data_IF_858712540107
#
_entry.id   IF_858712540107
#
_cell.length_a   1.000
_cell.length_b   1.000
_cell.length_c   1.000
_cell.angle_alpha   90.00
_cell.angle_beta   90.00
_cell.angle_gamma   90.00
#
_symmetry.space_group_name_H-M   'P 1'
#
loop_
_entity.id
_entity.type
_entity.pdbx_description
1 polymer ?
#
# COMPACT_ATOMS: atom_id res chain seq x y z
N UNK A 1 -28.93 6.17 8.72
CA UNK A 1 -27.48 7.04 8.33
C UNK A 1 -26.67 5.59 7.81
N UNK A 2 -25.57 6.42 6.86
CA UNK A 2 -24.58 5.22 6.86
C UNK A 2 -24.06 4.44 7.81
N UNK A 3 -23.72 3.13 7.78
CA UNK A 3 -22.71 2.65 9.16
C UNK A 3 -21.52 3.02 8.28
N UNK A 4 -20.58 3.79 9.47
CA UNK A 4 -19.40 4.07 8.82
C UNK A 4 -17.97 3.38 9.34
N UNK A 5 -18.43 2.72 10.89
CA UNK A 5 -18.18 2.37 11.81
C UNK A 5 -17.76 0.64 11.34
N UNK A 6 -18.64 0.01 11.05
CA UNK A 6 -17.97 -1.36 10.84
C UNK A 6 -17.79 -1.89 9.56
N UNK A 7 -16.92 -3.16 9.60
CA UNK A 7 -16.21 -3.31 8.55
C UNK A 7 -16.88 -4.37 7.97
N UNK A 8 -17.12 -4.42 6.55
CA UNK A 8 -18.23 -5.47 5.95
C UNK A 8 -17.69 -6.85 6.03
N UNK A 9 -18.42 -7.38 5.99
CA UNK A 9 -18.10 -9.10 5.83
C UNK A 9 -17.34 -9.42 4.88
N UNK A 10 -16.33 -10.76 5.43
CA UNK A 10 -15.18 -11.17 5.02
C UNK A 10 -14.15 -9.99 4.93
N UNK A 11 -14.21 -9.23 5.20
CA UNK A 11 -12.89 -7.79 4.74
C UNK A 11 -11.80 -7.74 5.89
N UNK A 12 -11.31 -9.34 6.35
CA UNK A 12 -10.76 -9.60 7.70
C UNK A 12 -10.27 -11.28 7.63
N UNK A 13 -9.11 -11.35 7.90
CA UNK A 13 -9.67 -13.09 8.12
C UNK A 13 -10.17 -13.64 9.21
N UNK A 14 -10.65 -14.65 9.49
CA UNK A 14 -12.04 -14.81 10.87
C UNK A 14 -11.00 -15.68 11.90
N UNK A 15 -10.21 -16.32 11.05
CA UNK A 15 -9.74 -17.31 11.82
C UNK A 15 -7.87 -17.25 12.35
N UNK A 16 -7.48 -15.48 12.37
CA UNK A 16 -6.20 -15.04 12.30
C UNK A 16 -5.90 -14.72 13.64
N UNK A 17 -4.52 -15.57 14.14
CA UNK A 17 -4.20 -14.73 15.66
C UNK A 17 -3.46 -13.77 15.50
N UNK A 18 -4.53 -12.96 16.26
CA UNK A 18 -3.59 -11.58 16.71
C UNK A 18 -3.57 -11.36 18.60
N UNK A 19 -3.38 -9.89 18.41
CA UNK A 19 -3.13 -9.75 20.53
C UNK A 19 -3.73 -11.23 21.32
N UNK A 20 -2.37 -11.11 22.35
CA UNK A 20 -2.53 -12.27 23.57
C UNK A 20 -1.88 -13.40 22.64
N UNK A 21 -1.83 -13.92 21.54
CA UNK A 21 -1.55 -15.22 21.27
C UNK A 21 -0.45 -16.04 21.67
N UNK A 22 -0.66 -17.25 20.86
CA UNK A 22 1.09 -18.19 21.77
C UNK A 22 1.76 -17.21 21.72
N UNK A 23 2.44 -17.94 22.61
CA UNK A 23 4.11 -16.93 22.52
C UNK A 23 4.85 -17.83 21.10
N UNK A 24 4.70 -18.45 20.92
CA UNK A 24 5.37 -19.02 19.23
C UNK A 24 4.95 -18.45 18.32
N UNK A 25 3.74 -17.78 18.11
CA UNK A 25 3.24 -17.00 17.27
C UNK A 25 3.51 -15.69 17.42
N UNK A 26 3.62 -14.99 19.01
CA UNK A 26 4.30 -14.09 18.87
C UNK A 26 5.50 -13.31 18.45
N UNK A 27 6.42 -14.46 18.52
CA UNK A 27 7.88 -14.33 18.08
C UNK A 27 7.93 -14.44 16.68
N UNK A 28 7.04 -14.92 15.19
CA UNK A 28 6.51 -14.93 14.38
C UNK A 28 6.13 -13.04 13.94
N UNK A 29 5.22 -12.99 14.72
CA UNK A 29 4.40 -11.74 14.49
C UNK A 29 5.70 -10.48 14.98
N UNK A 30 6.65 -10.82 15.63
CA UNK A 30 7.73 -10.43 15.79
C UNK A 30 8.97 -9.60 14.13
N UNK A 31 9.42 -10.89 13.49
CA UNK A 31 10.14 -11.02 12.77
C UNK A 31 9.41 -10.73 11.25
N UNK A 32 8.32 -10.55 11.15
CA UNK A 32 7.16 -9.77 10.30
C UNK A 32 7.43 -8.44 10.81
N UNK A 33 7.35 -7.97 11.94
CA UNK A 33 7.55 -6.39 12.20
C UNK A 33 8.44 -5.92 11.65
N UNK A 34 9.72 -6.30 11.79
CA UNK A 34 10.92 -5.67 11.68
C UNK A 34 11.61 -5.80 10.03
N UNK A 35 10.68 -7.23 9.19
CA UNK A 35 10.61 -7.38 8.11
C UNK A 35 9.29 -5.94 7.49
N UNK A 36 8.58 -5.80 7.83
CA UNK A 36 7.67 -4.63 7.65
C UNK A 36 8.06 -3.11 7.74
N UNK A 37 8.72 -2.92 8.95
CA UNK A 37 9.94 -1.42 9.14
C UNK A 37 10.94 -1.72 8.48
N UNK A 38 11.19 -2.44 7.94
CA UNK A 38 12.46 -2.55 6.74
C UNK A 38 12.26 -1.90 5.83
N UNK A 39 10.43 -2.01 5.20
CA UNK A 39 10.61 -1.67 4.14
C UNK A 39 10.78 -0.01 4.16
N UNK A 40 10.58 1.08 4.96
CA UNK A 40 11.06 1.97 4.86
C UNK A 40 12.39 2.43 5.35
N UNK A 41 13.44 1.84 6.04
CA UNK A 41 14.24 2.13 6.56
C UNK A 41 15.21 1.58 5.76
N UNK A 42 15.23 0.47 4.80
CA UNK A 42 15.96 0.43 3.50
C UNK A 42 16.19 1.09 2.32
N UNK A 43 14.93 1.38 1.90
CA UNK A 43 14.74 1.85 0.67
C UNK A 43 15.28 3.35 1.03
N UNK A 44 14.94 4.22 2.45
CA UNK A 44 15.09 5.66 2.12
C UNK A 44 16.78 5.89 2.43
N UNK A 45 17.01 4.99 2.90
CA UNK A 45 18.52 4.80 2.79
C UNK A 45 19.39 3.88 1.53
N UNK A 46 18.88 3.88 1.33
CA UNK A 46 19.22 2.89 -0.12
C UNK A 46 20.25 1.94 0.01
N UNK A 47 19.68 1.10 1.12
CA UNK A 47 20.15 0.19 1.29
C UNK A 47 19.43 -1.32 0.51
N UNK A 48 19.70 -1.08 -0.65
CA UNK A 48 18.61 -2.18 -1.62
C UNK A 48 19.15 -3.15 -1.47
N UNK A 49 20.19 -4.23 -1.18
CA UNK A 49 20.56 -5.98 -0.44
C UNK A 49 19.52 -6.34 0.58
N UNK A 50 19.72 -5.28 1.64
CA UNK A 50 18.46 -5.36 2.90
C UNK A 50 17.49 -4.97 2.40
N UNK A 51 16.67 -4.33 1.64
CA UNK A 51 15.49 -3.75 1.20
C UNK A 51 15.19 -5.58 0.46
N UNK A 52 15.96 -5.69 -0.83
CA UNK A 52 15.42 -6.63 -1.59
C UNK A 52 15.43 -7.98 -0.67
N UNK A 53 16.01 -8.07 0.07
CA UNK A 53 15.81 -9.53 1.37
C UNK A 53 14.53 -9.46 1.72
N UNK A 54 13.60 -8.49 2.04
CA UNK A 54 12.18 -8.56 2.71
C UNK A 54 11.67 -9.43 1.57
N UNK A 55 12.14 -9.17 0.23
CA UNK A 55 11.08 -9.97 -0.87
C UNK A 55 10.83 -11.44 -1.40
N UNK A 56 9.66 -11.93 -1.60
CA UNK A 56 9.63 -13.62 -1.69
C UNK A 56 10.38 -13.33 -3.01
N UNK A 57 11.19 -14.26 -3.83
CA UNK A 57 11.60 -13.80 -5.41
C UNK A 57 10.63 -13.86 -6.52
N UNK A 58 9.48 -14.36 -6.30
CA UNK A 58 8.64 -14.29 -6.96
C UNK A 58 7.48 -12.54 -6.33
N UNK A 59 7.65 -12.08 -5.28
CA UNK A 59 7.33 -10.76 -5.05
C UNK A 59 6.47 -10.07 -6.25
N UNK A 60 5.33 -9.44 -5.72
CA UNK A 60 5.13 -8.33 -6.39
C UNK A 60 4.52 -7.39 -5.54
N UNK A 61 4.96 -6.29 -6.29
CA UNK A 61 4.30 -4.69 -5.56
C UNK A 61 3.44 -3.97 -6.33
N UNK A 62 2.64 -3.30 -5.27
CA UNK A 62 0.84 -2.66 -5.89
C UNK A 62 1.67 -1.11 -5.59
N UNK A 63 2.11 0.04 -6.41
CA UNK A 63 1.83 1.59 -6.09
C UNK A 63 1.40 2.19 -6.81
N UNK A 64 0.87 3.06 -6.79
CA UNK A 64 0.05 4.58 -7.44
C UNK A 64 1.08 4.85 -9.07
N UNK A 65 2.35 4.42 -8.69
CA UNK A 65 3.12 4.91 -9.87
C UNK A 65 3.91 3.60 -10.44
N UNK A 66 4.12 2.45 -10.01
CA UNK A 66 4.14 1.09 -10.82
C UNK A 66 3.26 0.32 -11.61
N UNK A 67 1.97 0.76 -10.49
CA UNK A 67 0.73 -0.06 -10.44
C UNK A 67 1.82 -1.40 -10.11
N UNK A 68 0.70 -2.67 -10.13
CA UNK A 68 1.14 -4.35 -10.32
C UNK A 68 2.50 -3.95 -10.57
N UNK A 69 3.85 -4.72 -10.24
CA UNK A 69 4.97 -5.19 -10.64
C UNK A 69 5.86 -5.84 -9.82
N UNK A 70 6.95 -6.43 -10.36
CA UNK A 70 7.20 -7.26 -9.67
C UNK A 70 8.75 -6.33 -9.29
N UNK A 71 8.98 -7.22 -8.00
CA UNK A 71 9.37 -6.34 -7.00
C UNK A 71 11.00 -5.97 -7.27
N UNK A 72 11.73 -6.41 -7.94
CA UNK A 72 13.12 -6.06 -8.59
C UNK A 72 13.11 -5.30 -9.58
N UNK A 73 12.16 -4.98 -10.64
CA UNK A 73 11.29 -3.92 -11.40
C UNK A 73 11.24 -2.53 -10.24
N UNK A 74 10.37 -2.98 -9.27
CA UNK A 74 10.42 -1.81 -8.62
C UNK A 74 11.22 -0.66 -7.92
N UNK A 75 12.64 -2.04 -7.36
CA UNK A 75 13.50 -1.31 -6.70
C UNK A 75 14.19 -0.67 -8.12
N UNK A 76 14.01 -1.35 -9.51
CA UNK A 76 15.18 -0.05 -10.80
C UNK A 76 14.42 1.14 -10.61
N UNK A 77 13.39 0.77 -10.51
CA UNK A 77 12.51 1.93 -11.21
C UNK A 77 12.61 3.07 -9.53
N UNK A 78 12.92 2.60 -8.58
CA UNK A 78 12.76 3.46 -7.59
C UNK A 78 14.09 4.28 -7.47
N UNK A 79 15.13 3.40 -7.73
CA UNK A 79 16.76 3.95 -8.26
C UNK A 79 16.63 5.13 -9.37
N UNK A 80 16.17 4.62 -9.77
CA UNK A 80 16.21 5.42 -11.19
C UNK A 80 15.02 6.83 -10.67
N UNK A 81 14.17 6.52 -10.12
CA UNK A 81 13.07 7.85 -9.46
C UNK A 81 14.40 8.79 -8.92
N UNK A 82 14.80 8.40 -7.41
CA UNK A 82 16.16 9.06 -7.05
C UNK A 82 17.10 9.48 -7.69
N UNK A 83 17.65 8.90 -8.82
CA UNK A 83 18.65 9.74 -10.13
C UNK A 83 18.03 10.88 -10.68
N UNK A 84 16.96 10.76 -10.85
CA UNK A 84 15.76 12.16 -11.13
C UNK A 84 15.44 13.11 -10.61
N UNK A 85 16.24 13.04 -8.77
CA UNK A 85 16.08 13.90 -7.87
C UNK A 85 14.69 13.42 -7.05
N UNK A 86 13.53 12.37 -6.81
CA UNK A 86 13.00 12.01 -5.73
C UNK A 86 12.99 11.75 -4.65
N UNK A 87 12.48 13.08 -4.18
CA UNK A 87 12.90 12.90 -2.50
C UNK A 87 12.10 12.01 -1.81
N UNK A 88 11.64 11.44 -1.34
CA UNK A 88 10.11 10.57 -0.73
C UNK A 88 11.08 9.51 0.63
N UNK A 89 10.41 10.18 1.64
CA UNK A 89 10.65 9.29 3.19
C UNK A 89 9.59 8.89 3.77
N UNK A 90 9.76 7.99 4.66
CA UNK A 90 8.25 7.25 5.11
C UNK A 90 8.82 6.86 6.68
N UNK A 91 7.63 7.81 7.43
CA UNK A 91 7.81 7.76 8.75
C UNK A 91 6.34 6.68 9.21
N UNK A 92 7.23 6.27 10.46
CA UNK A 92 6.16 4.46 10.66
C UNK A 92 5.60 4.69 11.79
N UNK A 93 4.24 4.71 11.94
CA UNK A 93 3.74 4.97 13.11
C UNK A 93 3.23 3.58 13.94
N UNK A 94 3.58 2.43 13.27
CA UNK A 94 3.18 1.24 13.75
C UNK A 94 3.17 -0.21 13.17
N UNK A 95 2.35 -0.91 13.21
CA UNK A 95 2.19 -2.01 12.59
C UNK A 95 1.20 -2.75 13.83
N UNK A 96 0.42 -3.68 12.93
CA UNK A 96 -0.78 -5.16 13.18
C UNK A 96 -0.86 -6.46 12.31
N UNK A 97 0.21 -7.12 12.82
CA UNK A 97 -0.48 -8.60 12.21
C UNK A 97 -1.30 -9.83 12.56
N UNK A 98 -1.52 -9.85 11.12
CA UNK A 98 -2.81 -10.96 11.69
C UNK A 98 -2.11 -12.46 11.38
N UNK A 99 -2.13 -13.65 11.78
CA UNK A 99 -1.22 -14.24 11.25
C UNK A 99 -1.67 -16.04 11.48
N UNK A 100 -1.71 -16.85 10.70
CA UNK A 100 -2.73 -18.34 10.45
C UNK A 100 -2.03 -19.14 11.95
N UNK A 101 -2.77 -20.32 11.99
CA UNK A 101 -2.74 -21.29 13.48
C UNK A 101 -1.29 -22.16 12.96
N UNK A 102 -0.82 -22.28 11.47
CA UNK A 102 0.33 -22.71 11.62
C UNK A 102 1.96 -22.09 11.35
N UNK A 103 1.35 -20.85 11.42
CA UNK A 103 2.71 -19.67 11.54
C UNK A 103 3.41 -19.99 10.03
N UNK A 104 2.42 -20.16 9.01
CA UNK A 104 2.95 -20.20 7.88
C UNK A 104 2.69 -18.70 6.72
N UNK A 105 1.55 -18.20 6.97
CA UNK A 105 1.17 -17.24 6.62
C UNK A 105 0.63 -16.18 7.44
N UNK A 106 1.08 -14.65 6.94
CA UNK A 106 0.17 -13.39 7.60
C UNK A 106 -0.27 -12.62 6.77
N UNK A 107 -0.78 -11.39 7.49
CA UNK A 107 -0.56 -10.26 7.01
C UNK A 107 -0.46 -9.29 7.68
N UNK A 108 0.38 -8.59 7.59
CA UNK A 108 0.65 -7.09 8.34
C UNK A 108 0.15 -6.19 7.89
N UNK A 109 0.03 -5.24 8.43
CA UNK A 109 -0.72 -3.49 8.08
C UNK A 109 0.02 -2.48 9.32
N UNK A 110 1.06 -1.81 8.33
CA UNK A 110 1.88 -1.24 9.24
C UNK A 110 1.52 0.44 8.57
N UNK A 111 1.37 0.96 9.25
CA UNK A 111 0.55 2.72 9.72
C UNK A 111 1.70 3.42 9.03
N UNK A 112 1.88 4.48 8.21
CA UNK A 112 3.20 5.55 7.84
C UNK A 112 2.43 6.53 7.19
N UNK A 113 3.47 7.63 7.23
CA UNK A 113 3.29 8.82 6.36
C UNK A 113 4.47 8.92 5.17
N UNK A 114 4.31 9.41 4.05
CA UNK A 114 5.35 9.51 3.15
C UNK A 114 4.98 10.63 3.16
N UNK A 115 6.17 11.15 3.06
CA UNK A 115 6.45 12.35 2.74
C UNK A 115 7.45 12.69 1.49
N UNK A 116 6.92 13.28 0.32
CA UNK A 116 7.64 13.86 -1.00
C UNK A 116 7.68 15.23 -0.78
N UNK A 117 8.74 15.36 -1.31
CA UNK A 117 9.69 16.93 -1.87
C UNK A 117 9.74 16.94 -3.22
N UNK A 118 9.07 18.18 -3.56
CA UNK A 118 8.84 18.80 -4.74
C UNK A 118 9.10 20.01 -4.96
N UNK A 119 10.37 20.27 -5.63
CA UNK A 119 10.86 21.95 -5.96
C UNK A 119 11.38 22.35 -7.39
N UNK A 120 11.00 23.46 -7.57
CA UNK A 120 10.69 24.02 -8.51
C UNK A 120 9.18 24.21 -9.01
N UNK A 121 8.27 24.38 -8.03
CA UNK A 121 6.83 24.60 -8.23
C UNK A 121 6.79 25.99 -8.24
N UNK A 122 5.80 26.52 -9.24
CA UNK A 122 5.29 28.11 -9.09
C UNK A 122 5.14 28.94 -7.98
N UNK A 123 5.52 29.91 -7.11
CA UNK A 123 4.98 30.42 -6.51
C UNK A 123 4.07 31.42 -6.66
N UNK A 124 3.01 31.58 -6.03
CA UNK A 124 2.07 32.89 -5.70
C UNK A 124 3.22 34.42 -5.67
N UNK A 125 4.23 33.97 -5.35
CA UNK A 125 4.76 35.61 -5.25
C UNK A 125 5.73 35.64 -6.10
N UNK A 126 5.76 34.72 -6.56
CA UNK A 126 6.75 34.54 -8.18
C UNK A 126 7.98 33.79 -7.89
N UNK A 127 8.53 33.39 -8.74
CA UNK A 127 10.43 32.63 -8.50
C UNK A 127 9.23 30.96 -8.15
N UNK A 128 10.00 30.14 -7.37
CA UNK A 128 10.12 28.70 -7.34
C UNK A 128 10.04 28.45 -5.80
N UNK A 129 8.84 27.54 -5.47
CA UNK A 129 9.23 27.05 -3.94
C UNK A 129 9.50 25.76 -4.02
N UNK A 130 9.24 25.39 -3.11
CA UNK A 130 9.81 23.53 -2.15
C UNK A 130 8.42 23.50 -1.21
N UNK A 131 7.90 22.64 -1.70
CA UNK A 131 6.49 21.71 -0.87
C UNK A 131 6.70 20.33 -0.57
N UNK A 132 5.94 20.32 0.70
CA UNK A 132 5.86 18.58 1.11
C UNK A 132 4.76 18.29 0.42
N UNK A 133 4.40 17.20 -0.03
CA UNK A 133 3.46 16.34 -0.09
C UNK A 133 3.05 14.86 1.26
N UNK A 134 2.52 15.38 1.82
CA UNK A 134 2.52 13.92 2.94
C UNK A 134 1.03 13.22 2.85
N UNK A 135 0.78 12.02 2.82
CA UNK A 135 -0.07 11.38 2.76
C UNK A 135 0.12 10.65 4.06
N UNK A 136 -0.90 10.46 4.73
CA UNK A 136 -0.44 9.26 5.45
C UNK A 136 -1.64 7.59 5.32
N UNK A 137 -0.61 6.94 5.20
CA UNK A 137 -0.89 5.65 4.52
C UNK A 137 -1.13 4.25 4.91
N UNK A 138 -1.49 2.76 4.96
CA UNK A 138 -0.79 1.75 5.18
C UNK A 138 -0.09 1.03 4.09
N UNK A 139 0.98 0.39 4.18
CA UNK A 139 1.68 -0.44 3.60
C UNK A 139 0.97 -1.89 4.60
N UNK A 140 0.36 -2.98 3.47
CA UNK A 140 -0.20 -3.81 3.36
C UNK A 140 0.59 -5.34 2.72
N UNK A 141 1.32 -5.96 3.66
CA UNK A 141 2.31 -7.32 3.65
C UNK A 141 1.34 -7.96 3.25
N UNK A 142 1.87 -9.07 2.47
CA UNK A 142 0.96 -10.61 2.51
C UNK A 142 2.17 -11.42 2.39
N UNK A 143 2.48 -12.01 3.27
CA UNK A 143 3.26 -12.90 3.96
C UNK A 143 3.55 -14.58 3.56
N UNK A 144 4.78 -15.15 2.98
CA UNK A 144 4.60 -16.70 3.68
C UNK A 144 5.72 -16.90 3.49
N UNK A 145 6.16 -18.01 4.72
CA UNK A 145 7.52 -18.79 4.80
C UNK A 145 7.83 -19.10 3.39
N UNK A 146 8.27 -19.17 2.73
CA UNK A 146 9.55 -19.81 1.41
C UNK A 146 9.21 -21.46 2.15
N UNK A 147 8.86 -21.92 0.62
CA UNK A 147 8.80 -23.54 0.47
C UNK A 147 10.13 -24.08 0.27
N UNK A 148 10.46 -25.42 0.01
CA UNK A 148 11.36 -26.12 -0.38
C UNK A 148 11.88 -26.23 -1.73
N UNK A 149 11.14 -25.58 -2.21
CA UNK A 149 11.85 -24.99 -3.91
C UNK A 149 12.80 -23.82 -3.50
N UNK A 150 13.02 -23.10 -2.77
CA UNK A 150 14.11 -22.23 -2.46
C UNK A 150 14.60 -22.48 -1.75
N UNK A 151 15.81 -23.52 -1.43
CA UNK A 151 16.80 -24.08 -0.60
C UNK A 151 17.40 -23.45 0.67
N UNK A 152 18.43 -22.03 0.26
CA UNK A 152 18.41 -21.12 1.09
C UNK A 152 17.40 -20.22 1.39
N UNK A 153 15.91 -19.94 1.09
CA UNK A 153 15.51 -19.14 1.87
C UNK A 153 14.25 -19.89 2.69
N UNK A 154 14.32 -21.65 2.78
CA UNK A 154 13.33 -22.63 3.00
C UNK A 154 13.05 -21.67 4.56
N UNK A 155 11.73 -21.57 4.79
CA UNK A 155 11.36 -21.59 6.15
C UNK A 155 11.56 -20.22 6.80
N UNK A 156 12.03 -18.76 5.71
CA UNK A 156 12.14 -17.96 5.95
C UNK A 156 10.85 -17.03 5.82
N UNK A 157 10.57 -16.04 6.35
CA UNK A 157 9.60 -15.21 6.32
C UNK A 157 9.44 -14.15 4.88
N UNK A 158 9.14 -14.09 3.96
CA UNK A 158 9.09 -13.32 2.73
C UNK A 158 7.72 -12.44 2.56
N UNK A 159 7.70 -11.28 2.06
CA UNK A 159 6.70 -10.50 1.40
C UNK A 159 6.45 -11.17 -0.20
N UNK A 160 5.41 -11.74 0.10
CA UNK A 160 4.43 -12.37 -1.34
C UNK A 160 4.22 -11.42 -2.36
N UNK A 161 3.53 -10.29 -1.29
CA UNK A 161 2.91 -9.33 -2.04
C UNK A 161 2.70 -7.88 -1.36
N UNK A 162 3.10 -6.79 -1.57
CA UNK A 162 2.47 -5.77 -0.96
C UNK A 162 2.04 -4.39 -1.18
N UNK A 163 1.12 -3.92 -0.96
CA UNK A 163 0.18 -2.67 -1.85
C UNK A 163 -0.31 -1.92 -0.62
N UNK A 164 -0.28 -0.58 -1.19
CA UNK A 164 -0.58 0.51 -0.36
C UNK A 164 -1.53 1.08 -0.36
N UNK A 165 -2.51 1.41 0.58
CA UNK A 165 -3.35 2.03 0.64
C UNK A 165 -3.56 3.16 1.52
N UNK A 166 -3.42 4.31 0.81
CA UNK A 166 -3.87 6.04 1.18
C UNK A 166 -5.17 6.34 1.53
N UNK A 167 -4.83 7.09 3.03
CA UNK A 167 -6.14 7.62 3.66
C UNK A 167 -6.48 8.66 3.57
N UNK A 168 -5.14 9.89 3.16
CA UNK A 168 -5.88 10.95 3.67
C UNK A 168 -4.30 11.73 3.07
N UNK A 169 -4.20 13.07 2.28
CA UNK A 169 -3.00 14.06 2.29
C UNK A 169 -3.52 15.18 2.56
N UNK A 170 -2.40 16.11 2.53
CA UNK A 170 -1.80 17.29 2.78
C UNK A 170 -0.77 17.76 2.04
N UNK A 171 -1.05 19.28 1.79
CA UNK A 171 0.30 19.99 0.90
C UNK A 171 0.85 20.91 2.33
N UNK A 172 2.41 20.21 2.50
CA UNK A 172 2.67 21.77 3.08
C UNK A 172 4.21 22.59 2.51
N UNK A 173 3.97 23.80 3.60
CA UNK A 173 4.95 24.70 2.36
C UNK A 173 6.08 24.15 3.30
N UNK A 174 7.12 24.22 2.71
CA UNK A 174 8.73 23.91 3.65
C UNK A 174 9.45 25.28 3.92
N UNK A 175 8.71 26.11 3.28
CA UNK A 175 9.08 27.53 3.67
C UNK A 175 7.82 28.33 4.00
N UNK A 176 7.38 29.19 4.81
CA UNK A 176 5.93 29.70 5.58
C UNK A 176 5.54 30.99 4.54
N UNK A 177 6.39 31.37 4.01
CA UNK A 177 6.35 32.27 3.23
C UNK A 177 5.77 32.12 1.73
N UNK A 178 6.50 30.58 1.31
CA UNK A 178 6.89 30.30 -0.68
C UNK A 178 5.34 29.23 -0.75
N UNK A 179 4.24 30.53 -1.01
CA UNK A 179 3.20 29.63 -1.12
C UNK A 179 2.76 28.96 -2.93
N UNK A 180 2.45 27.89 -2.96
CA UNK A 180 2.64 27.24 -4.71
C UNK A 180 0.73 27.43 -5.15
N UNK A 181 1.40 27.51 -6.58
CA UNK A 181 -0.06 27.82 -7.23
C UNK A 181 -0.26 26.62 -7.57
N UNK A 182 -1.37 26.59 -7.58
CA UNK A 182 -2.13 25.27 -7.85
C UNK A 182 -3.42 25.28 -8.35
N UNK A 183 -3.36 24.41 -9.34
CA UNK A 183 -4.99 24.06 -10.39
C UNK A 183 -5.83 23.63 -9.36
N UNK A 184 -6.64 24.09 -9.03
CA UNK A 184 -7.84 23.58 -7.96
C UNK A 184 -8.28 22.67 -9.06
N UNK A 185 -8.92 23.31 -10.19
CA UNK A 185 -9.92 22.31 -10.69
C UNK A 185 -8.77 21.15 -11.47
N UNK A 186 -7.84 21.20 -11.89
CA UNK A 186 -7.31 19.59 -12.16
C UNK A 186 -7.16 19.15 -10.82
N UNK A 187 -6.32 19.46 -9.60
CA UNK A 187 -6.69 18.83 -8.06
C UNK A 187 -7.91 18.15 -8.22
N UNK A 188 -8.67 18.70 -8.10
CA UNK A 188 -10.40 17.72 -7.98
C UNK A 188 -10.04 16.11 -8.71
N UNK A 189 -9.65 16.09 -9.93
CA UNK A 189 -9.52 14.91 -10.36
C UNK A 189 -8.75 13.61 -9.91
N UNK A 190 -8.06 13.78 -8.73
CA UNK A 190 -6.79 13.34 -8.05
C UNK A 190 -8.08 12.46 -7.16
N UNK A 191 -7.52 11.11 -6.36
CA UNK A 191 -8.49 10.76 -5.27
C UNK A 191 -8.06 11.61 -3.97
N UNK A 192 -8.95 11.60 -2.89
CA UNK A 192 -8.47 12.18 -1.97
C UNK A 192 -7.45 11.67 -0.78
N UNK A 193 -7.43 10.68 -0.79
CA UNK A 193 -6.40 9.84 -0.26
C UNK A 193 -5.06 10.35 -0.85
N UNK A 194 -4.56 10.49 -1.55
CA UNK A 194 -3.13 10.98 -2.47
C UNK A 194 -3.37 12.54 -3.38
N UNK A 195 -4.06 12.84 -3.39
CA UNK A 195 -4.57 14.07 -4.27
C UNK A 195 -3.67 14.93 -4.38
N UNK A 196 -2.90 15.46 -3.18
CA UNK A 196 -1.65 16.78 -3.62
C UNK A 196 -0.18 15.77 -4.21
N UNK A 197 -0.01 14.66 -3.95
CA UNK A 197 0.73 13.60 -3.93
C UNK A 197 0.86 13.13 -5.54
N UNK A 198 -0.45 12.98 -5.67
CA UNK A 198 -0.91 12.43 -7.22
C UNK A 198 -0.30 13.97 -7.98
N UNK A 199 -0.99 15.22 -7.65
CA UNK A 199 -0.80 16.19 -8.53
C UNK A 199 0.18 16.72 -8.75
N UNK A 200 1.15 16.90 -7.80
CA UNK A 200 2.69 17.00 -7.94
C UNK A 200 3.68 15.89 -8.74
N UNK A 201 3.30 14.55 -8.59
CA UNK A 201 4.01 13.96 -9.16
C UNK A 201 3.82 13.79 -10.80
N UNK A 202 2.64 14.18 -11.08
CA UNK A 202 2.03 14.59 -12.63
C UNK A 202 2.90 16.10 -12.95
N UNK A 203 2.24 16.38 -12.14
CA UNK A 203 3.38 17.95 -12.78
C UNK A 203 4.94 18.15 -12.77
N UNK A 204 5.91 17.70 -11.68
CA UNK A 204 6.75 17.52 -11.55
C UNK A 204 7.56 16.85 -12.09
N UNK A 205 7.32 15.59 -12.33
CA UNK A 205 7.94 14.27 -12.45
C UNK A 205 7.38 13.39 -13.59
N UNK A 206 6.37 14.55 -14.84
CA UNK A 206 5.98 13.45 -16.18
C UNK A 206 5.32 12.66 -16.03
N UNK A 207 5.07 11.55 -14.98
CA UNK A 207 4.31 10.39 -14.63
C UNK A 207 2.93 10.65 -14.73
N UNK A 208 2.36 9.35 -15.35
CA UNK A 208 0.74 9.02 -15.01
C UNK A 208 0.12 8.09 -13.65
N UNK A 209 -0.34 8.69 -12.87
CA UNK A 209 -0.51 8.23 -11.65
C UNK A 209 -1.89 7.24 -11.79
N UNK A 210 -1.89 6.30 -11.23
CA UNK A 210 -3.13 5.44 -11.16
C UNK A 210 -4.14 6.51 -10.61
N UNK A 211 -5.21 6.28 -10.56
CA UNK A 211 -6.56 7.14 -9.89
C UNK A 211 -7.71 6.54 -9.30
N UNK A 212 -7.33 5.04 -9.25
CA UNK A 212 -8.20 3.55 -9.16
C UNK A 212 -8.03 3.08 -8.07
N UNK A 213 -7.02 3.22 -7.38
CA UNK A 213 -6.33 2.67 -5.95
C UNK A 213 -7.77 2.53 -5.45
N UNK A 214 -8.06 1.25 -4.27
CA UNK A 214 -8.48 1.34 -3.18
C UNK A 214 -8.34 2.69 -2.00
N UNK A 215 -9.57 3.43 -1.96
CA UNK A 215 -9.42 4.31 -1.17
C UNK A 215 -10.58 4.41 0.58
N UNK A 216 -10.47 5.39 1.41
CA UNK A 216 -11.36 5.31 2.68
C UNK A 216 -12.84 4.99 2.46
N UNK A 217 -13.91 4.17 2.48
CA UNK A 217 -15.25 4.32 2.46
C UNK A 217 -16.06 5.78 2.49
N UNK A 218 -15.35 6.87 3.61
CA UNK A 218 -15.57 7.80 3.40
C UNK A 218 -15.42 8.60 2.29
N UNK A 219 -14.66 8.60 1.01
CA UNK A 219 -14.82 9.05 -0.10
C UNK A 219 -15.88 8.39 -1.01
N UNK A 220 -17.00 7.36 -0.39
CA UNK A 220 -17.79 7.04 -0.94
C UNK A 220 -18.55 8.64 -1.05
N UNK A 221 -18.48 9.31 0.29
CA UNK A 221 -19.73 10.69 0.35
C UNK A 221 -18.92 11.33 -1.00
N UNK A 222 -18.03 11.89 -1.33
CA UNK A 222 -16.79 12.42 -2.41
C UNK A 222 -17.30 11.99 -3.54
N UNK A 223 -18.39 11.06 -3.80
CA UNK A 223 -18.37 10.20 -4.93
C UNK A 223 -17.19 9.38 -6.34
N UNK A 224 -16.92 9.79 -4.91
CA UNK A 224 -14.91 8.47 -5.51
C UNK A 224 -15.39 6.69 -5.70
N UNK A 225 -14.94 6.43 -6.97
CA UNK A 225 -14.93 4.87 -7.28
C UNK A 225 -13.93 3.95 -6.17
N UNK A 226 -13.63 4.98 -5.75
CA UNK A 226 -11.99 3.99 -4.87
C UNK A 226 -12.67 4.01 -3.30
N UNK A 227 -13.97 4.63 -3.05
CA UNK A 227 -14.50 4.58 -1.83
C UNK A 227 -15.58 3.08 -1.81
N UNK A 228 -16.07 3.03 -3.62
CA UNK A 228 -16.91 1.79 -3.48
C UNK A 228 -16.84 0.20 -3.10
N UNK A 229 -15.45 0.26 -3.59
CA UNK A 229 -14.93 -0.86 -3.36
C UNK A 229 -14.35 -1.33 -2.01
N UNK A 230 -14.31 -0.56 -1.28
CA UNK A 230 -14.78 -0.69 0.41
C UNK A 230 -13.26 -1.00 1.07
N UNK A 231 -13.15 -1.31 2.49
CA UNK A 231 -12.82 -1.65 3.04
C UNK A 231 -11.82 -2.83 3.06
N UNK A 232 -11.98 -3.81 2.15
CA UNK A 232 -11.99 -5.07 1.91
C UNK A 232 -10.58 -5.51 1.27
N UNK A 233 -9.89 -5.92 2.08
CA UNK A 233 -8.62 -6.91 2.77
C UNK A 233 -9.59 -8.14 2.17
N UNK A 234 -9.77 -8.13 1.40
CA UNK A 234 -9.83 -9.57 0.72
C UNK A 234 -9.01 -10.32 0.92
N UNK A 235 -9.31 -11.55 2.25
CA UNK A 235 -7.61 -12.07 1.83
C UNK A 235 -7.39 -13.15 0.40
N UNK A 236 -7.97 -12.20 -0.45
CA UNK A 236 -7.24 -13.30 -2.01
C UNK A 236 -6.90 -12.17 -2.26
N UNK A 237 -6.15 -10.78 -2.05
CA UNK A 237 -5.60 -9.97 -2.71
C UNK A 237 -6.22 -9.06 -3.97
N UNK A 238 -7.08 -9.26 -4.33
CA UNK A 238 -7.52 -8.57 -5.46
C UNK A 238 -8.81 -7.90 -5.88
N UNK A 239 -9.29 -7.01 -6.69
CA UNK A 239 -9.92 -6.72 -7.13
C UNK A 239 -10.68 -7.35 -8.29
N UNK A 240 -12.22 -6.91 -8.71
CA UNK A 240 -12.47 -7.93 -9.48
C UNK A 240 -11.51 -8.09 -11.12
N UNK A 241 -10.79 -6.52 -11.48
CA UNK A 241 -10.27 -6.72 -12.68
C UNK A 241 -9.37 -7.45 -12.83
N UNK A 242 -8.11 -7.18 -11.61
CA UNK A 242 -6.83 -7.66 -11.49
C UNK A 242 -6.89 -9.44 -11.58
N UNK A 243 -7.75 -10.00 -11.60
CA UNK A 243 -8.12 -11.65 -11.03
C UNK A 243 -7.74 -11.88 -12.33
N UNK A 244 -7.57 -11.34 -13.73
CA UNK A 244 -7.09 -12.38 -14.97
C UNK A 244 -5.97 -12.49 -15.30
N UNK A 245 -5.12 -11.91 -14.52
CA UNK A 245 -3.71 -12.21 -14.89
C UNK A 245 -2.64 -12.55 -13.69
N UNK A 246 -3.62 -13.27 -12.41
CA UNK A 246 -2.67 -14.11 -11.68
C UNK A 246 -2.40 -15.61 -11.97
N UNK A 247 -1.85 -16.64 -11.48
CA UNK A 247 -1.61 -17.91 -11.71
C UNK A 247 -2.94 -18.43 -10.94
N UNK A 248 -3.91 -19.44 -11.53
CA UNK A 248 -4.70 -20.09 -10.90
C UNK A 248 -4.87 -20.66 -9.55
N UNK A 249 -3.39 -20.80 -8.56
CA UNK A 249 -3.09 -21.71 -7.38
C UNK A 249 -3.55 -20.03 -6.34
N UNK A 250 -4.15 -19.08 -6.60
CA UNK A 250 -4.43 -18.01 -5.26
C UNK A 250 -5.27 -18.12 -5.31
N UNK A 251 -6.64 -18.16 -5.88
CA UNK A 251 -8.48 -18.30 -5.93
C UNK A 251 -8.47 -18.92 -5.39
N UNK A 252 -9.18 -18.98 -4.46
CA UNK A 252 -10.38 -19.56 -3.95
C UNK A 252 -11.89 -19.36 -4.51
N UNK A 253 -12.51 -20.28 -5.82
CA UNK A 253 -13.60 -20.36 -6.35
C UNK A 253 -14.70 -19.97 -5.26
N UNK A 254 -14.77 -19.20 -4.58
CA UNK A 254 -16.58 -19.38 -3.64
C UNK A 254 -17.67 -19.13 -4.43
N UNK A 255 -17.90 -19.70 -5.65
CA UNK A 255 -18.83 -20.25 -6.12
C UNK A 255 -20.18 -20.35 -4.91
N UNK A 256 -21.18 -19.76 -4.88
CA UNK A 256 -22.30 -19.67 -4.12
C UNK A 256 -22.63 -20.16 -5.00
N UNK A 257 -23.11 -21.33 -4.95
CA UNK A 257 -24.20 -22.17 -5.24
C UNK A 257 -25.29 -21.84 -4.63
N UNK A 258 -26.19 -20.99 -5.01
CA UNK A 258 -27.42 -19.88 -4.87
C UNK A 258 -28.47 -21.44 -4.61
N UNK A 259 -28.74 -22.91 -4.34
CA UNK A 259 -29.92 -23.17 -3.96
C UNK A 259 -31.28 -22.78 -3.39
N UNK A 260 -31.56 -22.45 -4.82
CA UNK A 260 -33.56 -22.26 -3.87
C UNK A 260 -33.74 -23.47 -3.29
N UNK A 261 -34.61 -23.44 -2.60
CA UNK A 261 -35.30 -24.05 -1.76
C UNK A 261 -36.58 -23.70 -1.69
N UNK A 262 -37.40 -24.03 -2.56
CA UNK A 262 -39.09 -24.35 -2.28
C UNK A 262 -39.59 -24.34 -1.41
N UNK A 263 -40.88 -23.95 -1.16
CA UNK A 263 -41.95 -24.30 0.10
C UNK A 263 -42.36 -22.91 0.80
N UNK A 264 -43.34 -22.90 0.72
CA UNK A 264 -44.72 -22.62 0.09
C UNK A 264 -45.30 -21.47 -0.22
#
# INVERSE_FOLDING_TARGET
>A
MPDLHSLPPNSRPLHAIRNNGPHHLAIERYLLRELAEGWPCYRDACEWENFRSIFHPEAHVYTTWTGLTHHDAFITASQAGMDKGAFIMHRVHGSTTDINLEGTRAVTKMKATITQRFSGVECVGGGTCEVDAESDCRFIFFWEKVGAEYEELKGQWRARFVRHWYEKDKLLLVTPDRVPVIDHERLKEYPVGYRHLAYLQEETMGVKVLRDLPGHRREKATGSVNGQEGTAFHCTGIGKQDSQHLPPKYCHKNTVQNHARSEV
#
